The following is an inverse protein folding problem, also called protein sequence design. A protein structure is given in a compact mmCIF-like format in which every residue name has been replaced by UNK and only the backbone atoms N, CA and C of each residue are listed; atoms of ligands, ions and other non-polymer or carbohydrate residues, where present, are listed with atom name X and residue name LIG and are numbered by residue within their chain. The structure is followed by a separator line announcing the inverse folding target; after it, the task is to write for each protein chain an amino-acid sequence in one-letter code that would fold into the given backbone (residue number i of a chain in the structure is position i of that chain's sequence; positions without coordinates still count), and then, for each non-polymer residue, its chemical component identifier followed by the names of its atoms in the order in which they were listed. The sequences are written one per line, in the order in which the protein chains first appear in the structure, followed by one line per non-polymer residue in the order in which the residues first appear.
data_IF_101882577604
#
_entry.id   IF_101882577604
#
_cell.length_a   1.000
_cell.length_b   1.000
_cell.length_c   1.000
_cell.angle_alpha   90.00
_cell.angle_beta   90.00
_cell.angle_gamma   90.00
#
_symmetry.space_group_name_H-M   'P 1'
#
loop_
_entity.id
_entity.type
_entity.pdbx_description
1 polymer ?
#
# COMPACT_ATOMS: atom_id res chain seq x y z
N UNK A 1 -13.79 -50.02 23.07
CA UNK A 1 -12.51 -48.76 22.15
C UNK A 1 -13.28 -47.82 22.15
N UNK A 2 -13.02 -47.18 22.93
CA UNK A 2 -13.82 -45.48 22.95
C UNK A 2 -12.68 -44.37 21.80
N UNK A 3 -13.78 -44.02 20.80
CA UNK A 3 -13.19 -43.38 19.75
C UNK A 3 -12.73 -41.89 20.37
N UNK A 4 -11.70 -41.38 20.49
CA UNK A 4 -11.45 -39.66 21.17
C UNK A 4 -12.01 -39.15 19.90
N UNK A 5 -13.00 -38.14 20.00
CA UNK A 5 -13.10 -37.13 19.25
C UNK A 5 -12.02 -35.99 19.40
N UNK A 6 -11.75 -35.50 18.41
CA UNK A 6 -10.33 -34.96 18.33
C UNK A 6 -11.36 -33.14 18.74
N UNK A 7 -11.24 -32.40 19.83
CA UNK A 7 -11.68 -31.44 20.57
C UNK A 7 -11.04 -30.35 19.32
N UNK A 8 -12.04 -29.38 18.43
CA UNK A 8 -11.35 -28.52 17.60
C UNK A 8 -11.04 -27.40 18.92
N UNK A 9 -9.66 -27.29 18.35
CA UNK A 9 -8.80 -26.38 19.07
C UNK A 9 -9.48 -25.09 18.38
N UNK A 10 -9.84 -24.48 19.41
CA UNK A 10 -10.89 -22.69 18.95
C UNK A 10 -8.93 -22.06 19.16
N UNK A 11 -8.64 -21.82 17.99
CA UNK A 11 -7.56 -20.78 17.48
C UNK A 11 -7.81 -19.43 17.46
N UNK A 12 -8.50 -19.12 18.22
CA UNK A 12 -8.85 -17.23 19.14
C UNK A 12 -7.79 -17.03 19.05
N UNK A 13 -7.04 -16.49 18.27
CA UNK A 13 -5.89 -15.61 18.26
C UNK A 13 -4.80 -15.21 17.29
N UNK A 14 -5.20 -16.08 15.71
CA UNK A 14 -3.80 -15.74 15.25
C UNK A 14 -3.97 -14.34 14.28
N UNK A 15 -2.96 -14.24 13.60
CA UNK A 15 -2.97 -12.78 12.10
C UNK A 15 -3.52 -13.19 11.03
N UNK A 16 -4.45 -12.23 10.58
CA UNK A 16 -5.03 -12.56 9.32
C UNK A 16 -3.99 -12.55 7.94
N UNK A 17 -3.78 -14.00 7.11
CA UNK A 17 -3.23 -13.74 6.58
C UNK A 17 -3.52 -13.13 4.93
N UNK A 18 -2.97 -11.86 4.49
CA UNK A 18 -3.96 -11.19 3.34
C UNK A 18 -2.91 -11.75 1.89
N UNK A 19 -1.41 -12.08 2.21
CA UNK A 19 -0.84 -12.54 0.59
C UNK A 19 0.58 -13.18 1.86
N UNK A 20 0.91 -14.32 0.47
CA UNK A 20 2.01 -14.80 0.99
C UNK A 20 2.77 -15.14 -0.40
N UNK A 21 4.13 -15.21 -0.04
CA UNK A 21 5.17 -15.17 -1.22
C UNK A 21 6.74 -15.84 -0.66
N UNK A 22 7.01 -17.51 -1.04
CA UNK A 22 7.83 -17.61 -0.27
C UNK A 22 8.21 -17.60 1.25
N UNK A 23 8.62 -17.25 1.68
CA UNK A 23 9.02 -16.83 3.57
C UNK A 23 8.67 -15.79 3.66
N UNK A 24 8.00 -14.89 2.81
CA UNK A 24 7.04 -13.52 3.63
C UNK A 24 5.95 -13.56 3.35
N UNK A 25 5.05 -13.36 4.07
CA UNK A 25 3.70 -13.10 4.11
C UNK A 25 3.29 -11.59 4.67
N UNK A 26 2.06 -11.32 4.03
CA UNK A 26 1.56 -10.09 4.90
C UNK A 26 0.19 -10.29 5.38
N UNK A 27 0.60 -9.45 6.49
CA UNK A 27 -1.16 -9.86 7.63
C UNK A 27 -1.77 -8.85 8.40
N UNK A 28 -2.53 -9.39 8.56
CA UNK A 28 -3.12 -8.14 9.70
C UNK A 28 -3.20 -8.86 11.01
N UNK A 29 -2.91 -7.96 11.87
CA UNK A 29 -2.75 -8.18 13.20
C UNK A 29 -4.04 -8.28 14.42
N UNK A 30 -4.39 -8.55 15.33
CA UNK A 30 -5.62 -8.25 16.00
C UNK A 30 -5.81 -6.95 16.33
N UNK A 31 -5.20 -6.13 16.06
CA UNK A 31 -5.46 -4.31 15.92
C UNK A 31 -5.92 -4.11 14.49
N UNK A 32 -6.11 -4.85 13.42
CA UNK A 32 -5.79 -4.53 12.09
C UNK A 32 -4.67 -3.64 11.41
N UNK A 33 -3.71 -3.84 11.87
CA UNK A 33 -2.43 -2.90 11.47
C UNK A 33 -1.51 -3.89 10.62
N UNK A 34 -1.43 -3.89 9.78
CA UNK A 34 -0.84 -4.50 8.47
C UNK A 34 0.80 -4.45 8.78
N UNK A 35 1.35 -5.61 8.41
CA UNK A 35 2.78 -6.45 9.16
C UNK A 35 3.20 -7.02 7.31
N UNK A 36 4.16 -6.63 7.61
CA UNK A 36 5.32 -7.81 6.47
C UNK A 36 6.02 -8.65 7.46
N UNK A 37 6.03 -10.11 7.30
CA UNK A 37 6.48 -11.03 8.03
C UNK A 37 6.96 -11.57 7.14
N UNK A 38 8.62 -11.85 7.60
CA UNK A 38 10.10 -12.57 6.96
C UNK A 38 10.85 -12.93 7.47
N UNK A 39 10.46 -14.73 7.47
CA UNK A 39 11.80 -15.64 8.27
C UNK A 39 11.43 -15.48 10.08
N UNK A 40 9.95 -15.08 10.28
CA UNK A 40 9.66 -14.63 11.68
C UNK A 40 10.22 -13.23 12.06
N UNK A 41 10.62 -12.59 11.77
CA UNK A 41 11.03 -10.97 11.78
C UNK A 41 9.32 -9.47 11.52
N UNK A 42 8.99 -8.83 11.92
CA UNK A 42 7.94 -8.58 11.46
C UNK A 42 8.10 -6.59 11.53
N UNK A 43 7.40 -6.65 10.18
CA UNK A 43 7.79 -4.95 9.84
C UNK A 43 6.42 -4.27 9.79
N UNK A 44 6.44 -3.38 10.41
CA UNK A 44 4.80 -2.39 10.12
C UNK A 44 4.72 -1.57 9.01
N UNK A 45 3.87 -2.61 8.32
CA UNK A 45 3.37 -1.89 6.79
C UNK A 45 2.46 -0.13 6.88
N UNK A 46 1.71 -0.76 7.96
CA UNK A 46 0.69 0.52 8.20
C UNK A 46 -0.11 0.30 9.28
N UNK A 47 -0.61 1.31 9.92
CA UNK A 47 -1.43 1.03 11.35
C UNK A 47 -2.66 1.13 10.94
N UNK A 48 -3.71 0.48 11.71
CA UNK A 48 -4.93 0.55 11.11
C UNK A 48 -5.72 1.74 11.29
N UNK A 49 -6.08 1.93 10.04
CA UNK A 49 -6.82 3.51 9.78
C UNK A 49 -8.44 2.71 9.17
N UNK A 50 -9.71 3.53 9.90
CA UNK A 50 -11.05 2.75 9.49
C UNK A 50 -11.47 2.96 8.06
N UNK A 51 -10.75 3.78 7.96
CA UNK A 51 -11.23 4.25 6.38
C UNK A 51 -10.63 3.82 5.06
N UNK A 52 -9.04 3.16 5.79
CA UNK A 52 -8.41 2.59 4.67
C UNK A 52 -8.53 0.85 5.06
N UNK A 53 -9.37 0.68 3.76
CA UNK A 53 -9.54 -0.98 3.92
C UNK A 53 -8.60 -1.48 2.38
N UNK A 54 -7.41 -2.37 2.33
CA UNK A 54 -6.69 -2.83 1.27
C UNK A 54 -7.09 -4.09 0.98
N UNK A 55 -7.66 -4.03 -0.35
CA UNK A 55 -8.05 -4.85 -1.44
C UNK A 55 -7.39 -5.53 -1.82
N UNK A 56 -5.87 -5.25 -2.80
CA UNK A 56 -5.53 -6.15 -3.58
C UNK A 56 -3.76 -5.83 -3.14
N UNK A 57 -3.76 -6.73 -2.35
CA UNK A 57 -2.06 -7.19 -1.34
C UNK A 57 -1.56 -7.70 -2.30
N UNK A 58 0.18 -7.27 -2.41
CA UNK A 58 0.78 -8.21 -2.89
C UNK A 58 2.40 -8.04 -2.43
N UNK A 59 3.18 -9.37 -2.19
CA UNK A 59 4.24 -9.40 -1.99
C UNK A 59 5.47 -10.15 -2.67
N UNK A 60 6.37 -9.18 -3.15
CA UNK A 60 7.09 -10.08 -4.00
C UNK A 60 8.36 -10.39 -3.78
N UNK A 61 9.87 -11.05 -3.91
CA UNK A 61 11.06 -10.80 -3.51
C UNK A 61 11.33 -9.98 -3.93
N UNK A 62 12.98 -8.70 -4.68
CA UNK A 62 13.16 -8.29 -4.94
C UNK A 62 14.72 -8.65 -4.67
N UNK A 63 15.45 -9.20 -6.12
CA UNK A 63 16.72 -9.18 -5.89
C UNK A 63 17.43 -8.21 -6.59
N UNK A 64 18.41 -7.07 -5.70
CA UNK A 64 19.31 -6.40 -5.51
C UNK A 64 20.61 -6.70 -5.63
N UNK A 65 21.70 -7.17 -6.63
CA UNK A 65 22.94 -7.67 -6.77
C UNK A 65 23.10 -8.95 -5.94
N UNK A 66 23.27 -8.74 -4.50
CA UNK A 66 23.74 -9.60 -3.75
C UNK A 66 22.36 -9.74 -2.30
N UNK A 67 21.71 -8.77 -2.56
CA UNK A 67 20.51 -8.45 -1.59
C UNK A 67 19.28 -8.79 -1.37
N UNK A 68 18.23 -9.23 -0.86
CA UNK A 68 16.97 -9.50 -0.83
C UNK A 68 16.28 -8.56 -0.16
N UNK A 69 15.40 -8.09 -1.14
CA UNK A 69 14.29 -6.87 -0.67
C UNK A 69 13.18 -7.57 -1.07
N UNK A 70 11.62 -6.89 0.23
CA UNK A 70 10.65 -7.60 -0.49
C UNK A 70 10.26 -5.79 -0.89
N UNK A 71 9.20 -5.89 -2.09
CA UNK A 71 8.60 -5.15 -2.39
C UNK A 71 7.03 -5.54 -2.37
N UNK A 72 6.40 -4.47 -1.27
CA UNK A 72 4.73 -5.14 -1.13
C UNK A 72 4.22 -3.78 -1.32
N UNK A 73 3.44 -4.01 -2.53
CA UNK A 73 2.03 -3.57 -2.90
C UNK A 73 0.54 -3.71 -2.18
N UNK A 74 0.61 -2.80 -2.36
CA UNK A 74 -1.61 -2.88 -1.93
C UNK A 74 -2.21 -1.53 -2.39
N UNK A 75 -3.81 -1.59 -3.01
CA UNK A 75 -4.12 -0.77 -3.25
C UNK A 75 -5.38 -0.42 -2.17
N UNK A 76 -5.90 0.70 -1.73
CA UNK A 76 -6.94 1.03 -1.00
C UNK A 76 -8.10 1.96 -1.64
N UNK A 77 -9.08 1.88 -0.98
CA UNK A 77 -10.36 3.08 -1.54
C UNK A 77 -10.67 3.75 -0.36
N UNK A 78 -10.51 4.87 -0.19
CA UNK A 78 -10.97 5.73 0.59
C UNK A 78 -12.59 6.26 0.08
N UNK A 79 -13.51 6.50 0.98
CA UNK A 79 -14.73 7.11 0.76
C UNK A 79 -15.54 8.37 1.42
N UNK A 80 -15.62 9.61 1.09
CA UNK A 80 -16.17 10.62 1.68
C UNK A 80 -17.27 11.20 1.29
N UNK A 81 -18.43 11.06 1.66
CA UNK A 81 -19.66 11.81 1.30
C UNK A 81 -20.20 12.81 2.71
N UNK A 82 -20.57 13.85 1.59
CA UNK A 82 -21.56 14.73 2.24
C UNK A 82 -22.82 15.20 1.41
N UNK A 83 -23.67 15.77 1.91
CA UNK A 83 -25.02 16.45 1.15
C UNK A 83 -24.76 16.67 -0.16
N UNK A 84 -23.53 17.53 -0.57
CA UNK A 84 -23.48 18.18 -1.57
C UNK A 84 -21.57 17.89 -1.84
N UNK A 85 -21.24 17.08 -2.13
CA UNK A 85 -20.14 16.25 -2.30
C UNK A 85 -19.31 14.78 -1.61
N UNK A 86 -19.42 14.20 -2.95
CA UNK A 86 -18.52 12.95 -2.92
C UNK A 86 -17.31 12.37 -3.55
N UNK A 87 -16.24 12.52 -2.40
CA UNK A 87 -15.10 11.80 -2.93
C UNK A 87 -14.86 10.53 -2.86
N UNK A 88 -14.44 9.85 -4.00
CA UNK A 88 -13.78 8.31 -4.11
C UNK A 88 -12.32 8.58 -4.26
N UNK A 89 -11.27 7.92 -3.33
CA UNK A 89 -10.13 8.06 -3.39
C UNK A 89 -9.58 6.62 -3.58
N UNK A 90 -8.79 6.42 -4.31
CA UNK A 90 -7.97 5.14 -4.92
C UNK A 90 -6.27 5.59 -4.45
N UNK A 91 -6.13 4.32 -3.56
CA UNK A 91 -4.54 4.57 -3.10
C UNK A 91 -3.64 3.42 -3.78
N UNK A 92 -2.90 3.53 -4.19
CA UNK A 92 -1.79 2.44 -4.75
C UNK A 92 -0.18 2.87 -3.82
N UNK A 93 -0.53 1.93 -2.63
CA UNK A 93 0.52 2.10 -2.09
C UNK A 93 1.98 1.17 -2.08
N UNK A 94 3.23 1.56 -2.03
CA UNK A 94 4.59 0.78 -2.83
C UNK A 94 5.38 0.86 -1.51
N UNK A 95 5.82 0.08 -1.11
CA UNK A 95 6.58 -0.16 -0.20
C UNK A 95 8.15 -0.95 -0.68
N UNK A 96 9.41 -1.17 -0.23
CA UNK A 96 10.22 -1.41 -0.85
C UNK A 96 10.94 -2.19 1.20
N UNK A 97 10.94 -3.05 1.45
CA UNK A 97 11.81 -3.41 3.33
C UNK A 97 13.45 -4.18 2.91
N UNK A 98 14.22 -3.92 3.10
CA UNK A 98 15.03 -4.66 3.98
C UNK A 98 14.97 -5.54 4.92
N UNK A 99 14.53 -6.84 4.75
CA UNK A 99 14.19 -7.61 5.97
C UNK A 99 15.35 -7.75 6.84
N UNK A 100 16.63 -8.11 6.84
CA UNK A 100 18.12 -7.98 7.41
C UNK A 100 18.13 -6.89 8.54
N UNK A 101 18.00 -5.72 8.22
CA UNK A 101 17.66 -4.90 9.40
C UNK A 101 16.42 -3.97 9.80
N UNK A 102 15.54 -4.56 8.87
CA UNK A 102 14.02 -4.05 9.20
C UNK A 102 13.83 -2.42 8.55
N UNK A 103 14.43 -2.20 7.62
CA UNK A 103 14.82 -0.94 7.36
C UNK A 103 13.67 -0.61 6.13
N UNK A 104 12.80 0.22 6.47
CA UNK A 104 12.03 1.23 5.05
C UNK A 104 12.75 1.63 4.31
N UNK A 105 13.45 0.76 3.01
CA UNK A 105 13.87 1.32 1.79
C UNK A 105 13.36 3.02 1.24
N UNK A 106 11.59 2.37 0.60
CA UNK A 106 10.99 3.44 0.12
C UNK A 106 9.58 2.81 0.54
N UNK A 107 8.88 3.76 0.21
CA UNK A 107 7.51 4.26 0.92
C UNK A 107 6.99 5.43 -0.41
N UNK A 108 6.03 5.32 -1.37
CA UNK A 108 5.65 5.78 -2.37
C UNK A 108 3.86 5.58 -2.29
N UNK A 109 2.95 6.85 -2.21
CA UNK A 109 1.72 6.91 -2.41
C UNK A 109 1.27 7.30 -3.13
N UNK A 110 0.57 6.50 -4.25
CA UNK A 110 -0.49 7.07 -5.93
C UNK A 110 -1.45 7.30 -5.20
N UNK A 111 -2.53 8.60 -5.51
CA UNK A 111 -3.81 8.59 -4.79
C UNK A 111 -4.58 9.55 -6.21
N UNK A 112 -5.75 8.85 -6.75
CA UNK A 112 -6.05 9.39 -7.45
C UNK A 112 -7.47 9.84 -6.71
N UNK A 113 -8.22 10.71 -7.15
CA UNK A 113 -9.58 11.47 -6.13
C UNK A 113 -10.33 11.54 -7.18
N UNK A 114 -11.58 10.68 -7.51
CA UNK A 114 -12.69 11.19 -8.53
C UNK A 114 -13.63 11.95 -7.56
N UNK A 115 -13.72 12.85 -7.79
CA UNK A 115 -14.84 14.11 -6.95
C UNK A 115 -16.10 14.44 -7.32
N UNK A 116 -17.23 14.37 -6.80
CA UNK A 116 -18.34 14.46 -7.63
C UNK A 116 -18.96 15.62 -6.84
N UNK A 117 -19.42 17.09 -6.96
CA UNK A 117 -20.57 18.26 -6.38
C UNK A 117 -21.50 18.69 -7.12
N UNK A 118 -22.33 19.09 -6.04
CA UNK A 118 -23.21 19.51 -6.25
C UNK A 118 -22.98 21.26 -6.22
N UNK A 119 -22.81 22.04 -7.28
CA UNK A 119 -22.68 23.09 -7.39
C UNK A 119 -24.06 24.20 -7.36
N UNK A 120 -24.51 24.88 -6.51
CA UNK A 120 -25.82 25.76 -6.48
C UNK A 120 -25.64 26.90 -7.36
N UNK A 121 -26.51 27.25 -8.32
CA UNK A 121 -26.11 28.39 -9.32
C UNK A 121 -27.04 29.72 -8.70
N UNK A 122 -27.99 29.46 -7.45
CA UNK A 122 -28.38 30.65 -6.73
C UNK A 122 -28.00 30.64 -5.57
N UNK A 123 -28.07 31.52 -5.21
CA UNK A 123 -28.12 31.84 -3.18
C UNK A 123 -29.66 31.21 -2.50
N UNK A 124 -30.28 30.89 -3.33
CA UNK A 124 -31.39 30.05 -2.33
C UNK A 124 -31.67 28.96 -2.83
N UNK A 125 -30.37 28.09 -3.61
CA UNK A 125 -30.40 26.81 -4.08
C UNK A 125 -31.45 26.56 -4.51
N UNK A 126 -31.91 26.58 -5.52
CA UNK A 126 -33.30 26.34 -6.08
C UNK A 126 -32.50 25.83 -7.46
N UNK A 127 -31.81 26.14 -7.47
CA UNK A 127 -30.63 25.83 -9.32
C UNK A 127 -29.45 25.13 -8.88
N UNK A 128 -29.08 23.95 -9.71
CA UNK A 128 -27.74 23.43 -9.23
C UNK A 128 -27.51 22.12 -10.61
N UNK A 129 -26.51 22.26 -10.86
CA UNK A 129 -25.33 21.29 -11.38
C UNK A 129 -24.44 19.92 -10.74
N UNK A 130 -24.39 19.34 -11.30
CA UNK A 130 -23.51 18.15 -11.05
C UNK A 130 -22.33 18.48 -11.71
N UNK A 131 -20.61 18.86 -11.03
CA UNK A 131 -19.52 18.48 -11.48
C UNK A 131 -18.94 17.54 -11.62
N UNK A 132 -18.38 16.99 -12.22
CA UNK A 132 -17.10 16.17 -11.99
C UNK A 132 -16.18 16.44 -11.82
N UNK A 133 -14.52 16.09 -10.98
CA UNK A 133 -13.36 16.54 -11.04
C UNK A 133 -12.36 15.27 -10.67
N UNK A 134 -11.47 15.15 -11.31
CA UNK A 134 -10.58 13.81 -11.08
C UNK A 134 -9.43 14.87 -10.66
N UNK A 135 -8.11 14.25 -9.26
CA UNK A 135 -7.25 14.75 -9.22
C UNK A 135 -6.52 13.86 -8.63
N UNK A 136 -4.73 13.70 -9.35
CA UNK A 136 -4.28 12.71 -9.03
C UNK A 136 -2.89 13.65 -8.30
N UNK A 137 -2.50 12.58 -7.31
CA UNK A 137 -1.51 12.79 -6.26
C UNK A 137 -0.45 12.08 -5.85
N UNK A 138 0.90 12.57 -5.68
CA UNK A 138 1.67 11.59 -5.87
C UNK A 138 2.64 11.54 -6.77
N UNK A 139 3.79 9.87 -7.16
CA UNK A 139 4.08 9.71 -8.15
C UNK A 139 4.12 8.22 -8.30
N UNK A 140 3.50 8.27 -9.81
CA UNK A 140 3.38 7.15 -10.16
C UNK A 140 5.01 6.04 -10.11
N UNK A 141 4.77 4.73 -9.42
CA UNK A 141 5.85 3.67 -9.47
C UNK A 141 6.22 2.75 -10.28
N UNK A 142 7.52 2.73 -10.65
CA UNK A 142 7.70 1.77 -11.72
C UNK A 142 8.68 0.52 -11.21
N UNK A 143 8.20 -0.63 -10.74
CA UNK A 143 9.82 -1.37 -10.54
C UNK A 143 10.26 -1.99 -11.77
N UNK A 144 11.65 -1.88 -12.24
CA UNK A 144 12.30 -2.01 -12.53
C UNK A 144 12.73 -4.51 -12.39
N UNK A 145 13.26 -4.91 -13.34
CA UNK A 145 13.01 -6.02 -13.08
C UNK A 145 14.93 -6.42 -11.91
N UNK A 146 15.55 -5.47 -12.42
CA UNK A 146 17.27 -5.53 -11.62
C UNK A 146 16.21 -5.43 -10.09
N UNK A 147 15.70 -4.31 -9.46
CA UNK A 147 15.52 -3.96 -8.43
C UNK A 147 15.22 -2.17 -8.63
N UNK A 148 16.03 -1.75 -9.81
CA UNK A 148 15.85 -0.37 -9.62
C UNK A 148 14.13 -0.20 -9.87
N UNK A 149 14.03 1.30 -9.62
CA UNK A 149 12.56 2.03 -9.36
C UNK A 149 12.90 3.18 -10.54
N UNK A 150 11.54 3.70 -11.00
CA UNK A 150 11.76 5.31 -10.97
C UNK A 150 9.94 5.56 -10.39
N UNK A 151 9.67 6.92 -10.06
CA UNK A 151 9.10 7.71 -9.82
C UNK A 151 9.01 8.77 -10.74
N UNK A 152 7.76 8.85 -11.01
CA UNK A 152 7.17 10.08 -12.32
C UNK A 152 5.54 10.31 -11.82
N UNK A 153 5.77 11.84 -12.18
CA UNK A 153 4.42 12.56 -12.37
C UNK A 153 4.07 12.89 -13.47
N UNK A 154 3.42 13.84 -14.37
CA UNK A 154 2.95 14.82 -15.21
C UNK A 154 4.16 15.89 -16.13
N UNK A 155 5.46 15.81 -15.24
CA UNK A 155 5.95 17.16 -15.44
C UNK A 155 7.75 16.40 -15.36
N UNK A 156 7.86 15.33 -14.14
CA UNK A 156 8.97 14.61 -14.16
C UNK A 156 9.36 13.22 -13.76
N UNK A 157 10.16 12.41 -14.02
CA UNK A 157 10.41 11.34 -14.00
C UNK A 157 12.01 10.98 -13.55
N UNK A 158 12.18 10.24 -12.41
CA UNK A 158 13.23 9.96 -11.73
C UNK A 158 13.60 8.80 -11.52
N UNK A 159 14.89 8.42 -11.74
CA UNK A 159 15.22 6.81 -11.75
C UNK A 159 16.01 6.66 -10.29
N UNK A 160 15.83 5.91 -9.52
CA UNK A 160 16.66 5.16 -8.42
C UNK A 160 17.28 4.02 -8.63
N UNK A 161 18.37 3.81 -7.60
CA UNK A 161 19.26 2.80 -7.97
C UNK A 161 19.69 2.83 -6.53
N UNK A 162 19.52 1.06 -6.38
CA UNK A 162 20.40 0.75 -5.00
C UNK A 162 21.95 1.04 -4.82
N UNK A 163 22.29 1.50 -3.53
CA UNK A 163 23.45 1.71 -3.25
C UNK A 163 24.27 1.11 -1.79
N UNK A 164 24.87 0.25 -2.11
CA UNK A 164 25.31 -0.89 -1.24
C UNK A 164 26.30 -0.40 0.10
N UNK A 165 26.94 1.15 -0.47
CA UNK A 165 27.81 1.53 0.60
C UNK A 165 26.72 2.64 1.43
N UNK A 166 25.84 3.07 1.04
CA UNK A 166 24.31 3.86 2.06
C UNK A 166 23.42 2.93 2.35
N UNK A 167 23.10 1.97 2.05
CA UNK A 167 22.22 1.10 2.29
C UNK A 167 20.91 1.73 1.84
N UNK A 168 20.88 2.84 0.79
CA UNK A 168 19.43 3.05 0.80
C UNK A 168 19.54 3.17 -0.80
N UNK A 169 18.32 3.63 -1.63
CA UNK A 169 17.87 3.88 -2.83
C UNK A 169 18.34 5.38 -3.38
N UNK A 170 18.91 5.48 -4.79
CA UNK A 170 19.49 7.00 -4.26
C UNK A 170 18.70 7.29 -6.38
N UNK A 171 18.55 8.76 -6.49
CA UNK A 171 18.32 9.14 -7.60
C UNK A 171 20.15 8.57 -8.49
N UNK A 172 19.85 8.10 -9.70
CA UNK A 172 20.65 7.85 -10.73
C UNK A 172 20.51 9.80 -10.88
N UNK A 173 21.93 10.06 -10.93
CA UNK A 173 22.09 11.60 -12.02
C UNK A 173 22.42 11.32 -13.17
N UNK A 174 21.71 11.90 -14.24
CA UNK A 174 22.78 12.12 -15.09
C UNK A 174 23.48 12.36 -15.46
#
# INVERSE_FOLDING_TARGET
MSAQKKKPTDNTGANLLLAKNGEASVVFNKKKDLYLIVLKDSMLLSKSKPELIPNTIKVNPLKVKNNTFYHVNWKAIEKKETTIRKELATLNENQIWNPINKTLLLANTEKTVDITEIEYLDRLKTTSQTISKKRNEGYLFSLLSNGDFSLSNKSIMTKYSYNDKTNKYEPIKR
#
